data_IF_044930774240
#
_entry.id   IF_044930774240
#
_cell.length_a   1.000
_cell.length_b   1.000
_cell.length_c   1.000
_cell.angle_alpha   90.00
_cell.angle_beta   90.00
_cell.angle_gamma   90.00
#
_symmetry.space_group_name_H-M   'P 1'
#
loop_
_entity.id
_entity.type
_entity.pdbx_description
1 polymer ?
#
# COMPACT_ATOMS: atom_id res chain seq x y z
N UNK A 1 25.16 17.39 -15.12
CA UNK A 1 24.45 17.43 -13.78
C UNK A 1 23.51 18.47 -14.06
N UNK A 2 24.10 19.91 -14.54
CA UNK A 2 23.00 20.88 -14.63
C UNK A 2 21.77 21.12 -15.38
N UNK A 3 21.48 20.28 -16.78
CA UNK A 3 20.90 19.46 -17.46
C UNK A 3 19.89 18.77 -16.38
N UNK A 4 20.14 17.76 -15.57
CA UNK A 4 19.43 16.65 -14.49
C UNK A 4 18.92 18.41 -13.75
N UNK A 5 19.63 19.17 -12.74
CA UNK A 5 19.26 20.14 -12.15
C UNK A 5 18.13 20.95 -12.67
N UNK A 6 18.22 21.27 -13.83
CA UNK A 6 16.78 22.15 -14.28
C UNK A 6 15.84 21.31 -14.98
N UNK A 7 15.74 20.30 -15.39
CA UNK A 7 14.96 19.27 -15.60
C UNK A 7 13.84 18.66 -14.26
N UNK A 8 14.55 18.49 -13.21
CA UNK A 8 13.59 18.78 -11.63
C UNK A 8 13.23 19.77 -11.25
N UNK A 9 14.08 21.04 -11.75
CA UNK A 9 13.46 22.13 -11.68
C UNK A 9 12.12 22.17 -11.90
N UNK A 10 12.12 22.29 -13.42
CA UNK A 10 11.20 22.08 -14.41
C UNK A 10 10.00 20.87 -14.04
N UNK A 11 9.98 20.15 -13.36
CA UNK A 11 9.48 19.01 -13.05
C UNK A 11 8.94 18.31 -14.12
N UNK A 12 9.92 18.31 -15.15
CA UNK A 12 10.05 17.47 -16.63
C UNK A 12 10.41 15.88 -16.76
N UNK A 13 9.99 15.27 -16.93
CA UNK A 13 10.42 14.17 -17.14
C UNK A 13 11.34 13.76 -18.55
N UNK A 14 12.19 13.05 -18.06
CA UNK A 14 13.49 13.21 -18.74
C UNK A 14 14.26 11.52 -18.90
N UNK A 15 14.97 11.41 -19.82
CA UNK A 15 15.29 10.52 -20.24
C UNK A 15 16.85 10.31 -20.39
N UNK A 16 18.03 9.83 -19.50
CA UNK A 16 19.10 9.47 -19.96
C UNK A 16 20.32 8.71 -20.48
N UNK A 17 20.58 9.57 -21.81
CA UNK A 17 20.73 8.69 -22.58
C UNK A 17 22.33 8.64 -22.78
N UNK A 18 23.39 7.42 -22.86
CA UNK A 18 24.65 7.95 -22.39
C UNK A 18 25.58 6.25 -22.18
N UNK A 19 26.71 6.52 -22.09
CA UNK A 19 27.30 4.96 -21.56
C UNK A 19 26.18 4.45 -20.15
N UNK A 20 26.47 3.01 -19.91
CA UNK A 20 26.00 2.49 -19.02
C UNK A 20 26.47 2.84 -17.74
N UNK A 21 27.58 3.19 -17.90
CA UNK A 21 28.46 3.21 -16.36
C UNK A 21 28.17 4.07 -14.99
N UNK A 22 27.23 5.28 -15.50
CA UNK A 22 27.17 6.38 -14.53
C UNK A 22 25.39 7.09 -14.49
N UNK A 23 24.77 6.53 -15.17
CA UNK A 23 23.56 7.73 -14.99
C UNK A 23 22.66 7.49 -14.07
N UNK A 24 22.80 6.12 -12.87
CA UNK A 24 22.25 5.86 -11.62
C UNK A 24 23.06 6.66 -10.90
N UNK A 25 24.27 6.66 -10.94
CA UNK A 25 25.24 7.34 -9.87
C UNK A 25 24.55 8.84 -10.24
N UNK A 26 24.31 9.22 -11.38
CA UNK A 26 24.34 11.08 -11.68
C UNK A 26 23.05 11.04 -10.66
N UNK A 27 21.83 10.47 -11.03
CA UNK A 27 20.57 10.85 -10.02
C UNK A 27 20.61 10.79 -9.02
N UNK A 28 21.91 10.02 -7.98
CA UNK A 28 21.60 9.04 -6.76
C UNK A 28 22.83 10.44 -6.39
N UNK A 29 24.17 10.99 -6.99
CA UNK A 29 24.80 12.33 -6.67
C UNK A 29 24.35 13.47 -6.63
N UNK A 30 23.08 13.86 -7.56
CA UNK A 30 22.06 14.85 -7.05
C UNK A 30 21.17 14.77 -6.05
N UNK A 31 20.50 13.50 -5.87
CA UNK A 31 19.52 13.68 -4.67
C UNK A 31 20.45 13.92 -3.23
N UNK A 32 21.80 13.60 -3.35
CA UNK A 32 22.44 13.48 -1.90
C UNK A 32 22.93 15.23 -1.97
N UNK A 33 23.47 15.63 -2.95
CA UNK A 33 23.83 16.84 -3.27
C UNK A 33 22.46 17.98 -2.55
N UNK A 34 21.67 17.69 -2.78
CA UNK A 34 20.06 18.66 -3.00
C UNK A 34 19.51 17.96 -1.20
N UNK A 35 19.79 17.03 -0.50
CA UNK A 35 19.63 16.40 0.62
C UNK A 35 17.83 15.75 0.66
N UNK A 36 17.99 14.85 -1.00
CA UNK A 36 16.72 14.31 -0.83
C UNK A 36 16.87 13.01 -1.12
N UNK A 37 17.97 12.66 -0.57
CA UNK A 37 17.97 11.11 -0.86
C UNK A 37 16.77 10.10 -0.02
N UNK A 38 16.34 10.81 0.83
CA UNK A 38 14.46 10.18 1.54
C UNK A 38 13.86 10.16 0.55
N UNK A 39 13.35 10.60 -0.90
CA UNK A 39 12.61 10.91 -1.85
C UNK A 39 12.77 9.84 -3.39
N UNK A 40 14.01 9.48 -3.00
CA UNK A 40 14.68 8.66 -4.45
C UNK A 40 14.24 7.40 -4.44
N UNK A 41 13.19 6.89 -5.04
CA UNK A 41 12.66 5.50 -5.68
C UNK A 41 12.96 5.08 -6.67
N UNK A 42 14.29 3.77 -6.80
CA UNK A 42 14.92 3.19 -7.89
C UNK A 42 13.71 1.88 -7.97
N UNK A 43 13.14 2.28 -9.78
CA UNK A 43 12.30 0.64 -9.74
C UNK A 43 13.10 0.22 -11.03
N UNK A 44 13.56 -0.85 -10.92
CA UNK A 44 14.65 -1.93 -11.68
C UNK A 44 13.19 -2.46 -12.53
N UNK A 45 13.41 -1.91 -13.90
CA UNK A 45 12.50 -2.56 -15.00
C UNK A 45 13.74 -3.87 -16.06
N UNK A 46 13.12 -4.73 -15.68
CA UNK A 46 13.28 -5.97 -16.21
C UNK A 46 12.70 -6.51 -17.11
N UNK A 47 13.46 -7.33 -18.42
CA UNK A 47 12.30 -7.39 -19.87
C UNK A 47 10.83 -8.29 -19.27
N UNK A 48 10.93 -9.31 -17.81
CA UNK A 48 9.92 -9.79 -17.32
C UNK A 48 8.77 -8.84 -16.73
N UNK A 49 9.34 -7.63 -16.82
CA UNK A 49 8.54 -6.76 -15.79
C UNK A 49 7.13 -5.96 -16.64
N UNK A 50 6.03 -6.26 -16.29
CA UNK A 50 5.00 -5.62 -16.85
C UNK A 50 4.25 -4.37 -16.31
N UNK A 51 3.63 -4.08 -17.32
CA UNK A 51 2.84 -2.73 -16.82
C UNK A 51 1.85 -2.87 -15.21
N UNK A 52 1.81 -4.13 -15.61
CA UNK A 52 0.93 -4.90 -14.00
C UNK A 52 1.60 -4.67 -12.77
N UNK A 53 3.08 -4.93 -13.23
CA UNK A 53 3.88 -4.78 -11.99
C UNK A 53 3.94 -3.49 -11.01
N UNK A 54 3.92 -1.91 -11.92
CA UNK A 54 4.11 -1.07 -12.03
C UNK A 54 2.91 -0.54 -11.45
N UNK A 55 1.32 -0.73 -12.20
CA UNK A 55 0.36 -0.22 -11.95
C UNK A 55 -0.91 -0.71 -10.76
N UNK A 56 0.06 -1.91 -10.74
CA UNK A 56 -1.34 -3.31 -10.02
C UNK A 56 -2.51 -3.81 -11.13
N UNK A 57 -2.92 -5.03 -10.45
CA UNK A 57 -3.48 -5.68 -11.07
C UNK A 57 -5.39 -5.81 -10.17
N UNK A 58 -6.13 -5.79 -11.28
CA UNK A 58 -7.54 -6.26 -10.30
C UNK A 58 -7.32 -7.90 -10.23
N UNK A 59 -6.83 -8.28 -8.89
CA UNK A 59 -7.23 -9.15 -8.16
C UNK A 59 -8.43 -9.45 -7.59
N UNK A 60 -9.29 -10.94 -8.77
CA UNK A 60 -10.60 -11.21 -7.78
C UNK A 60 -10.66 -11.41 -6.42
N UNK A 61 -11.77 -10.61 -5.75
CA UNK A 61 -11.14 -10.80 -4.33
C UNK A 61 -12.98 -11.78 -4.04
N UNK A 62 -13.02 -12.69 -2.83
CA UNK A 62 -14.44 -12.80 -2.36
C UNK A 62 -14.43 -11.87 -0.81
N UNK A 63 -15.34 -11.84 -0.64
CA UNK A 63 -15.96 -11.16 0.56
C UNK A 63 -14.71 -11.79 1.57
N UNK A 64 -14.49 -13.00 1.83
CA UNK A 64 -13.80 -13.33 2.74
C UNK A 64 -12.24 -12.60 3.05
N UNK A 65 -12.17 -12.73 1.60
CA UNK A 65 -10.53 -12.31 1.51
C UNK A 65 -10.55 -10.59 1.57
N UNK A 66 -11.72 -10.02 1.14
CA UNK A 66 -11.58 -8.53 1.98
C UNK A 66 -11.65 -8.25 2.64
N UNK A 67 -12.16 -9.06 3.85
CA UNK A 67 -12.47 -9.16 5.66
C UNK A 67 -10.75 -9.07 6.39
N UNK A 68 -10.32 -10.03 5.17
CA UNK A 68 -9.10 -10.82 5.88
C UNK A 68 -7.94 -9.64 5.58
N UNK A 69 -8.16 -8.95 4.68
CA UNK A 69 -7.65 -7.55 3.46
C UNK A 69 -7.47 -6.37 4.85
N UNK A 70 -8.92 -6.21 5.21
CA UNK A 70 -9.47 -4.84 5.91
C UNK A 70 -8.58 -4.53 7.09
N UNK A 71 -7.96 -4.80 7.72
CA UNK A 71 -7.24 -4.69 8.85
C UNK A 71 -5.94 -3.98 8.07
N UNK A 72 -5.26 -4.52 7.24
CA UNK A 72 -4.08 -4.14 7.06
C UNK A 72 -4.65 -3.22 6.15
N UNK A 73 -5.33 -2.50 5.39
CA UNK A 73 -6.26 -1.44 4.79
C UNK A 73 -5.85 -0.55 5.49
N UNK A 74 -7.06 -0.77 6.71
CA UNK A 74 -7.08 0.49 7.81
C UNK A 74 -5.78 0.89 8.69
N UNK A 75 -4.90 0.16 8.57
CA UNK A 75 -3.62 -0.11 9.32
C UNK A 75 -2.98 1.39 8.20
N UNK A 76 -2.88 1.14 6.93
CA UNK A 76 -2.32 1.85 5.80
C UNK A 76 -3.15 3.19 6.13
N UNK A 77 -3.78 3.40 5.88
CA UNK A 77 -4.89 4.60 5.61
C UNK A 77 -4.66 5.17 7.37
N UNK A 78 -4.49 4.71 8.79
CA UNK A 78 -4.06 5.34 9.90
C UNK A 78 -2.63 5.71 9.89
N UNK A 79 -1.91 5.17 8.98
CA UNK A 79 -0.63 5.79 9.14
C UNK A 79 -0.49 6.88 7.97
N UNK A 80 -1.04 6.80 6.86
CA UNK A 80 -1.10 7.75 6.48
C UNK A 80 -1.84 9.26 6.73
N UNK A 81 -2.80 9.03 7.56
CA UNK A 81 -3.41 10.06 7.90
C UNK A 81 -2.19 10.69 9.25
N UNK A 82 -1.89 9.60 10.07
CA UNK A 82 -0.83 10.39 11.05
C UNK A 82 0.40 11.49 10.42
N UNK A 83 0.93 10.74 9.05
CA UNK A 83 2.32 11.43 8.33
C UNK A 83 1.64 12.69 7.64
N UNK A 84 0.23 12.86 7.47
CA UNK A 84 -0.69 14.05 7.17
C UNK A 84 -1.04 15.22 7.87
N UNK A 85 -1.07 14.61 9.19
CA UNK A 85 -1.34 15.45 10.46
C UNK A 85 0.12 15.51 11.31
N UNK A 86 1.08 15.28 10.69
CA UNK A 86 2.50 15.60 11.45
C UNK A 86 2.94 16.74 10.27
N UNK A 87 3.00 16.80 8.87
CA UNK A 87 3.29 17.62 8.08
C UNK A 87 2.77 18.81 8.04
N UNK A 88 1.47 18.88 8.90
CA UNK A 88 0.61 20.25 8.83
C UNK A 88 0.86 20.82 10.44
N UNK A 89 1.82 20.40 10.75
CA UNK A 89 2.13 21.16 12.48
C UNK A 89 2.87 22.00 12.15
N UNK A 90 3.53 22.75 10.97
CA UNK A 90 3.60 24.25 10.96
C UNK A 90 2.45 25.42 10.88
N UNK A 91 0.77 24.46 11.39
CA UNK A 91 0.18 25.62 11.39
C UNK A 91 -1.25 25.00 11.97
N UNK A 92 -1.16 23.76 12.58
CA UNK A 92 -2.21 23.33 13.71
C UNK A 92 -2.14 22.09 14.26
N UNK A 93 -2.15 22.52 15.70
CA UNK A 93 -2.24 21.27 16.76
C UNK A 93 -3.23 20.35 16.47
N UNK A 94 -2.68 18.62 16.10
CA UNK A 94 -3.45 17.77 16.29
C UNK A 94 -3.95 17.71 17.87
N UNK A 95 -4.95 18.03 17.97
CA UNK A 95 -5.29 17.66 19.42
C UNK A 95 -5.31 16.70 20.15
N UNK A 96 -4.94 16.45 21.51
CA UNK A 96 -4.50 15.51 22.16
C UNK A 96 -5.93 14.19 22.00
N UNK A 97 -7.18 14.87 22.33
CA UNK A 97 -8.21 14.19 21.69
C UNK A 97 -8.15 13.62 20.69
N UNK A 98 -7.34 13.58 19.56
CA UNK A 98 -7.76 12.86 18.15
C UNK A 98 -6.82 11.78 18.50
N UNK A 99 -5.30 11.86 19.54
CA UNK A 99 -4.38 11.17 19.40
C UNK A 99 -5.25 9.69 20.53
N UNK A 100 -5.69 9.77 21.70
CA UNK A 100 -6.26 8.77 22.20
C UNK A 100 -7.55 8.41 21.74
N UNK A 101 -8.78 8.95 20.39
CA UNK A 101 -9.44 8.11 20.26
C UNK A 101 -8.50 7.57 19.11
N UNK A 102 -7.35 7.98 18.19
CA UNK A 102 -6.69 6.88 16.86
C UNK A 102 -6.40 5.36 17.46
N UNK A 103 -5.45 6.31 18.83
CA UNK A 103 -4.83 4.99 19.43
C UNK A 103 -6.05 3.65 20.08
N UNK A 104 -7.15 4.39 20.39
CA UNK A 104 -7.98 3.46 20.77
C UNK A 104 -8.78 2.55 19.81
N UNK A 105 -8.80 3.26 18.35
CA UNK A 105 -9.22 2.83 17.72
C UNK A 105 -8.72 1.71 16.78
N UNK A 106 -7.31 2.09 17.08
CA UNK A 106 -6.08 0.86 16.65
C UNK A 106 -6.04 0.06 17.32
N UNK A 107 -5.97 -0.38 18.67
CA UNK A 107 -6.48 -0.95 19.49
C UNK A 107 -7.55 -1.70 19.18
N UNK A 108 -8.62 -1.33 19.20
CA UNK A 108 -9.91 -2.30 18.69
C UNK A 108 -9.61 -3.00 17.87
N UNK A 109 -9.15 -2.15 16.12
CA UNK A 109 -9.06 -2.67 15.63
C UNK A 109 -8.07 -4.32 15.37
N UNK A 110 -6.85 -3.73 16.37
CA UNK A 110 -5.91 -5.03 16.24
C UNK A 110 -6.56 -6.14 16.90
N UNK A 111 -7.05 -6.03 18.10
CA UNK A 111 -7.77 -6.83 18.73
C UNK A 111 -8.92 -7.85 18.95
N UNK A 112 -10.28 -6.72 18.52
CA UNK A 112 -11.32 -7.41 17.94
C UNK A 112 -11.67 -7.70 16.33
N UNK A 113 -10.86 -6.75 15.36
CA UNK A 113 -11.21 -7.12 14.14
C UNK A 113 -10.56 -8.97 13.53
N UNK A 114 -9.61 -9.35 13.95
CA UNK A 114 -9.39 -10.70 14.05
C UNK A 114 -10.01 -11.53 14.25
N UNK A 115 -10.37 -11.74 15.31
CA UNK A 115 -11.02 -12.49 16.09
C UNK A 115 -12.87 -12.92 15.62
N UNK A 116 -13.37 -11.75 15.54
CA UNK A 116 -14.74 -11.65 14.07
C UNK A 116 -14.40 -12.06 12.99
N UNK A 117 -13.60 -12.00 12.67
CA UNK A 117 -13.24 -12.20 10.84
C UNK A 117 -13.15 -13.72 11.32
N UNK A 118 -11.99 -14.47 12.00
CA UNK A 118 -12.27 -16.06 12.33
C UNK A 118 -13.69 -16.56 12.44
N UNK A 119 -14.11 -16.05 13.23
CA UNK A 119 -15.76 -16.78 13.83
C UNK A 119 -16.86 -17.01 12.74
N UNK A 120 -16.28 -15.56 11.77
CA UNK A 120 -17.32 -15.47 10.51
C UNK A 120 -16.55 -16.27 9.73
N UNK A 121 -15.26 -16.61 9.05
CA UNK A 121 -14.75 -17.85 8.24
C UNK A 121 -15.03 -19.07 8.97
N UNK A 122 -15.32 -19.49 10.38
CA UNK A 122 -15.47 -20.48 10.61
C UNK A 122 -17.08 -21.00 10.33
N UNK A 123 -17.78 -19.65 10.63
CA UNK A 123 -19.58 -20.41 10.36
C UNK A 123 -19.38 -19.90 8.64
N UNK A 124 -18.86 -19.38 7.59
CA UNK A 124 -18.99 -19.31 6.64
C UNK A 124 -18.48 -20.65 5.60
N UNK A 125 -17.26 -21.56 6.33
CA UNK A 125 -16.68 -22.21 5.51
C UNK A 125 -18.22 -23.88 5.99
N UNK A 126 -18.71 -23.73 7.16
CA UNK A 126 -19.96 -24.99 7.55
C UNK A 126 -21.20 -24.36 6.58
N UNK A 127 -21.36 -23.62 6.05
CA UNK A 127 -22.32 -22.99 5.40
C UNK A 127 -22.66 -23.60 3.92
N UNK A 128 -21.05 -23.30 3.65
CA UNK A 128 -20.65 -23.89 2.10
C UNK A 128 -20.52 -25.17 2.04
N UNK A 129 -20.14 -26.51 3.09
CA UNK A 129 -20.11 -27.59 3.46
C UNK A 129 -20.85 -27.96 3.40
N UNK A 130 -22.53 -27.49 3.50
CA UNK A 130 -23.64 -28.00 3.66
C UNK A 130 -24.59 -27.39 2.40
N UNK A 131 -24.07 -26.57 1.23
CA UNK A 131 -24.46 -26.26 -0.11
C UNK A 131 -23.91 -27.64 -1.00
N UNK A 132 -22.36 -27.39 -0.69
CA UNK A 132 -21.87 -28.97 -1.29
C UNK A 132 -22.60 -29.61 -1.32
N UNK A 133 -22.98 -30.63 -0.23
CA UNK A 133 -23.48 -31.67 0.13
C UNK A 133 -25.30 -31.58 -0.69
N UNK A 134 -25.53 -30.44 -0.39
CA UNK A 134 -26.66 -30.60 -1.20
C UNK A 134 -26.90 -30.80 -2.79
N UNK A 135 -25.77 -30.37 -3.17
CA UNK A 135 -25.75 -30.28 -4.74
C UNK A 135 -25.67 -31.78 -5.43
N UNK A 136 -24.39 -32.51 -4.46
CA UNK A 136 -24.05 -33.50 -4.66
C UNK A 136 -25.15 -34.81 -4.89
N UNK A 137 -26.25 -34.08 -3.84
CA UNK A 137 -27.30 -35.19 -3.96
C UNK A 137 -28.79 -35.07 -5.05
N UNK A 138 -27.82 -34.07 -5.75
CA UNK A 138 -29.00 -34.12 -6.59
C UNK A 138 -28.43 -34.46 -8.44
N UNK A 139 -27.53 -34.78 -8.16
CA UNK A 139 -27.03 -35.33 -9.69
C UNK A 139 -26.62 -37.05 -9.30
N UNK A 140 -27.42 -37.57 -8.52
CA UNK A 140 -27.64 -39.26 -8.39
C UNK A 140 -29.00 -39.82 -8.39
N UNK A 141 -29.56 -38.96 -9.67
CA UNK A 141 -30.83 -39.56 -9.77
C UNK A 141 -31.88 -39.25 -11.43
#
# INVERSE_FOLDING_TARGET
>A
LVRLALAVHSKEPILLIGPTSCKTLLVETWTRLSNRSHELVKVHLTPDTEASDLIGEIQPYSFLDLLKRLPTMIERVYLRFLSLCRHHSTTGEVTINDEIFLKNLRDIIISRLPDAIREFEIAYTRDEEHRQQKDDRHDDF
#
